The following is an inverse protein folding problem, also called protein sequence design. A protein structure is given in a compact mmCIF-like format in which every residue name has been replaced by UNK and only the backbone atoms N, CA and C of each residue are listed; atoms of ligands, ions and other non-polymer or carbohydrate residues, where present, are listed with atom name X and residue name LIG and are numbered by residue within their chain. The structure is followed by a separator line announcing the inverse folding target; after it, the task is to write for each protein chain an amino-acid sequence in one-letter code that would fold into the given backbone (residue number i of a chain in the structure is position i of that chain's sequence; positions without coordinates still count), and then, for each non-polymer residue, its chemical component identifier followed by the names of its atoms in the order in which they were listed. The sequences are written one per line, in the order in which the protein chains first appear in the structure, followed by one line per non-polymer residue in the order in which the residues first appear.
data_IF_094079113397
#
_entry.id   IF_094079113397
#
_cell.length_a   1.000
_cell.length_b   1.000
_cell.length_c   1.000
_cell.angle_alpha   90.00
_cell.angle_beta   90.00
_cell.angle_gamma   90.00
#
_symmetry.space_group_name_H-M   'P 1'
#
loop_
_entity.id
_entity.type
_entity.pdbx_description
1 polymer ?
#
# COMPACT_ATOMS: atom_id res chain seq x y z
N UNK A 1 6.38 10.11 7.07
CA UNK A 1 5.26 10.50 7.75
C UNK A 1 4.28 9.29 8.00
N UNK A 2 3.18 9.16 7.75
CA UNK A 2 2.07 8.41 8.27
C UNK A 2 0.65 8.65 8.00
N UNK A 3 0.08 7.89 6.76
CA UNK A 3 -1.56 8.21 6.51
C UNK A 3 -2.52 7.24 6.68
N UNK A 4 -3.35 7.91 7.14
CA UNK A 4 -4.68 6.65 7.23
C UNK A 4 -5.09 6.23 6.09
N UNK A 5 -5.23 5.42 5.21
CA UNK A 5 -6.33 5.05 4.32
C UNK A 5 -7.34 3.95 4.56
N UNK A 6 -8.43 4.88 3.93
CA UNK A 6 -10.00 3.72 3.68
C UNK A 6 -9.90 3.65 2.27
N UNK A 7 -10.38 2.76 1.96
CA UNK A 7 -10.16 1.70 0.70
C UNK A 7 -11.86 1.54 0.34
N UNK A 8 -13.10 1.93 -0.53
CA UNK A 8 -14.00 0.78 -0.53
C UNK A 8 -13.67 -0.46 -1.58
N UNK A 9 -13.96 -1.69 -1.76
CA UNK A 9 -14.07 -2.42 -2.55
C UNK A 9 -13.49 -2.24 -3.78
N UNK A 10 -12.47 -2.76 -4.71
CA UNK A 10 -12.19 -2.04 -5.97
C UNK A 10 -11.38 -1.18 -5.82
N UNK A 11 -11.11 -0.31 -4.68
CA UNK A 11 -10.11 1.03 -4.92
C UNK A 11 -8.64 0.52 -4.09
N UNK A 12 -7.84 1.50 -4.85
CA UNK A 12 -6.53 1.46 -4.22
C UNK A 12 -5.79 2.53 -5.13
N UNK A 13 -4.49 2.91 -4.69
CA UNK A 13 -3.34 4.10 -6.24
C UNK A 13 -3.23 3.05 -7.32
N UNK A 14 -3.60 3.82 -8.29
CA UNK A 14 -2.43 3.19 -9.09
C UNK A 14 -1.02 3.13 -8.99
N UNK A 15 -0.22 2.22 -9.89
CA UNK A 15 1.12 2.14 -9.83
C UNK A 15 1.84 3.30 -9.70
N UNK A 16 2.79 2.83 -8.90
CA UNK A 16 3.48 4.29 -8.67
C UNK A 16 5.03 3.93 -7.61
N UNK A 17 5.71 4.67 -7.19
CA UNK A 17 6.95 4.82 -6.21
C UNK A 17 7.36 5.58 -5.48
N UNK A 18 7.97 5.35 -4.81
CA UNK A 18 8.59 6.48 -3.62
C UNK A 18 10.33 6.42 -3.76
N UNK A 19 10.82 7.71 -3.50
CA UNK A 19 12.46 7.41 -3.45
C UNK A 19 12.91 7.04 -1.89
N UNK A 20 12.18 6.63 -1.27
CA UNK A 20 12.31 5.98 0.08
C UNK A 20 11.55 4.76 0.32
N UNK A 21 11.60 4.21 1.60
CA UNK A 21 11.19 2.91 1.97
C UNK A 21 9.71 3.38 2.47
N UNK A 22 8.82 2.33 2.22
CA UNK A 22 6.87 2.82 3.01
C UNK A 22 6.90 1.11 3.15
N UNK A 23 6.00 1.37 4.46
CA UNK A 23 5.69 0.33 5.22
C UNK A 23 4.01 0.34 5.36
N UNK A 24 3.36 -0.49 4.69
CA UNK A 24 1.83 -0.64 4.76
C UNK A 24 1.51 -1.95 5.71
N UNK A 25 0.87 -1.57 6.51
CA UNK A 25 0.10 -2.08 8.10
C UNK A 25 -1.45 -2.27 7.52
N UNK A 26 -1.86 -3.18 7.28
CA UNK A 26 -3.26 -3.91 7.16
C UNK A 26 -3.82 -3.83 8.41
N UNK A 27 -4.97 -3.00 8.79
CA UNK A 27 -5.44 -3.16 10.09
C UNK A 27 -7.05 -4.28 9.53
N UNK A 28 -7.63 -3.50 8.88
CA UNK A 28 -8.79 -4.24 8.63
C UNK A 28 -8.83 -4.53 6.55
N UNK A 29 -10.01 -5.77 6.69
CA UNK A 29 -10.00 -5.80 5.14
C UNK A 29 -8.73 -6.87 4.48
N UNK A 30 -9.02 -7.06 3.33
CA UNK A 30 -8.15 -7.81 2.20
C UNK A 30 -7.22 -6.55 1.61
N UNK A 31 -5.88 -6.48 1.19
CA UNK A 31 -5.30 -5.84 -0.17
C UNK A 31 -4.44 -7.18 -0.64
N UNK A 32 -4.86 -7.06 -2.11
CA UNK A 32 -4.07 -7.11 -2.66
C UNK A 32 -2.89 -6.28 -3.23
N UNK A 33 -1.64 -6.82 -2.61
CA UNK A 33 -0.65 -5.77 -3.24
C UNK A 33 0.28 -6.21 -3.95
N UNK A 34 0.93 -5.45 -5.31
CA UNK A 34 2.09 -5.39 -6.07
C UNK A 34 3.21 -4.84 -5.84
N UNK A 35 4.12 -5.69 -5.85
CA UNK A 35 5.78 -5.28 -5.52
C UNK A 35 6.24 -6.10 -6.57
N UNK A 36 6.59 -4.53 -7.60
CA UNK A 36 7.30 -5.53 -9.05
C UNK A 36 6.28 -6.15 -9.87
N UNK A 37 6.60 -7.54 -10.16
CA UNK A 37 5.95 -8.69 -10.83
C UNK A 37 5.52 -9.65 -9.72
N UNK A 38 5.72 -9.45 -8.71
CA UNK A 38 4.59 -10.47 -7.84
C UNK A 38 3.57 -9.84 -6.94
N UNK A 39 2.69 -10.56 -6.63
CA UNK A 39 0.75 -9.61 -6.01
C UNK A 39 1.20 -10.77 -5.36
N UNK A 40 0.56 -9.88 -3.99
CA UNK A 40 0.16 -10.90 -3.02
C UNK A 40 -1.01 -10.59 -1.86
N UNK A 41 -2.08 -10.72 -1.67
CA UNK A 41 -3.37 -10.68 -0.82
C UNK A 41 -2.49 -10.38 0.88
N UNK A 42 -2.84 -9.93 1.06
CA UNK A 42 -2.49 -9.39 2.63
C UNK A 42 -4.02 -8.65 3.27
N UNK A 43 -4.12 -9.47 4.51
CA UNK A 43 -5.04 -9.02 5.15
C UNK A 43 -4.88 -8.48 6.38
N UNK A 44 -5.76 -8.20 7.58
CA UNK A 44 -5.58 -7.86 8.64
C UNK A 44 -4.70 -8.41 9.24
N UNK A 45 -4.26 -7.37 10.44
CA UNK A 45 -2.77 -7.63 10.72
C UNK A 45 -1.16 -8.08 9.76
N UNK A 46 -1.73 -7.70 8.64
CA UNK A 46 -0.28 -8.57 7.10
C UNK A 46 0.29 -6.85 7.72
N UNK A 47 1.70 -6.86 7.45
CA UNK A 47 3.14 -6.12 7.43
C UNK A 47 3.46 -6.26 5.91
N UNK A 48 3.92 -5.21 5.18
CA UNK A 48 4.46 -4.96 3.56
C UNK A 48 5.49 -3.81 3.86
N UNK A 49 6.36 -4.76 3.45
CA UNK A 49 7.92 -3.25 3.44
C UNK A 49 7.72 -2.82 2.42
N UNK A 50 8.28 -1.96 1.90
CA UNK A 50 8.55 -1.36 0.08
C UNK A 50 9.80 -0.76 0.01
N UNK A 51 10.58 -1.47 -0.55
CA UNK A 51 11.73 -1.23 -0.81
C UNK A 51 11.66 0.66 -1.43
N UNK A 52 13.08 1.35 -1.77
CA UNK A 52 13.00 2.52 -2.35
C UNK A 52 13.00 2.46 -4.02
N UNK A 53 12.33 3.47 -4.81
CA UNK A 53 11.83 2.78 -5.88
C UNK A 53 11.53 2.10 -6.56
N UNK A 54 11.04 0.86 -5.66
CA UNK A 54 10.42 0.04 -6.19
C UNK A 54 9.01 -0.05 -7.11
N UNK A 55 8.51 -0.07 -7.62
CA UNK A 55 6.92 0.26 -8.29
C UNK A 55 5.79 -1.06 -7.41
N UNK A 56 4.92 -0.26 -7.18
CA UNK A 56 3.93 -0.90 -6.26
C UNK A 56 2.57 -0.69 -6.29
N UNK A 57 1.67 -1.08 -5.92
CA UNK A 57 0.15 -0.53 -5.56
C UNK A 57 -0.59 -1.60 -4.94
N UNK A 58 -1.32 -1.25 -4.15
CA UNK A 58 -2.84 -1.91 -3.55
C UNK A 58 -3.86 -2.01 -3.94
N UNK A 59 -4.51 -3.08 -3.90
CA UNK A 59 -6.43 -2.82 -4.62
C UNK A 59 -7.60 -3.41 -3.11
N UNK A 60 -7.67 -3.18 -2.51
CA UNK A 60 -9.14 -3.49 -1.67
C UNK A 60 -9.26 -4.35 -2.42
N UNK A 61 -9.33 -6.06 -2.13
CA UNK A 61 -9.42 -6.81 -3.23
C UNK A 61 -10.64 -7.59 -2.17
N UNK A 62 -11.02 -7.65 -1.32
CA UNK A 62 -11.78 -8.20 -0.51
C UNK A 62 -13.26 -7.55 -0.46
N UNK A 63 -14.60 -8.01 0.45
CA UNK A 63 -15.65 -7.39 0.09
C UNK A 63 -16.44 -6.11 1.31
N UNK A 64 -15.24 -6.04 2.03
CA UNK A 64 -15.53 -4.62 3.04
C UNK A 64 -14.47 -3.60 2.96
N UNK A 65 -14.85 -2.91 3.99
CA UNK A 65 -13.89 -1.25 3.80
C UNK A 65 -12.22 -1.95 3.95
N UNK A 66 -11.31 -1.71 2.94
CA UNK A 66 -9.77 -1.84 3.73
C UNK A 66 -9.62 -0.71 4.73
N UNK A 67 -9.16 -0.68 5.35
CA UNK A 67 -7.78 -0.03 6.41
C UNK A 67 -6.73 -0.44 6.45
N UNK A 68 -5.86 0.88 6.30
CA UNK A 68 -4.36 0.11 6.57
C UNK A 68 -3.72 2.18 7.10
N UNK A 69 -2.41 1.49 7.40
CA UNK A 69 -1.69 2.52 8.03
C UNK A 69 -0.32 2.94 6.77
N UNK A 70 -0.16 3.58 6.26
CA UNK A 70 0.92 3.50 5.34
C UNK A 70 1.93 4.69 5.62
N UNK A 71 3.27 4.08 5.75
CA UNK A 71 4.26 4.70 7.05
C UNK A 71 5.63 5.02 5.87
N UNK A 72 5.53 6.07 5.44
CA UNK A 72 6.62 6.78 4.41
C UNK A 72 7.72 6.94 5.33
N UNK A 73 9.07 6.49 5.11
CA UNK A 73 10.32 6.72 5.39
C UNK A 73 11.25 8.42 4.97
N UNK A 74 9.91 9.24 5.45
CA UNK A 74 10.33 10.25 5.23
C UNK A 74 9.33 11.66 5.47
N UNK A 75 9.87 13.06 5.42
CA UNK A 75 9.19 13.87 6.39
C UNK A 75 8.70 14.29 5.54
N UNK A 76 8.61 14.16 3.79
CA UNK A 76 7.57 14.97 3.03
C UNK A 76 7.04 13.67 1.99
N UNK A 77 5.94 13.54 1.54
CA UNK A 77 5.72 12.92 0.55
C UNK A 77 5.93 12.98 -0.94
N UNK A 78 6.64 11.63 -1.48
CA UNK A 78 7.21 12.39 -3.03
C UNK A 78 6.78 11.31 -3.57
N UNK A 79 6.11 11.03 -4.86
CA UNK A 79 5.69 9.93 -5.37
C UNK A 79 5.75 10.17 -6.63
N UNK A 80 6.22 9.49 -7.92
CA UNK A 80 5.81 9.10 -9.45
C UNK A 80 4.93 7.93 -9.73
N UNK A 81 4.01 8.23 -10.48
CA UNK A 81 2.82 7.72 -10.68
C UNK A 81 3.60 6.91 -12.14
N UNK A 82 2.92 5.76 -12.09
CA UNK A 82 3.66 4.82 -13.53
C UNK A 82 2.65 4.59 -14.30
#
# INVERSE_FOLDING_TARGET
SAYIVKAKPGQGPPLHKHPYVEVAFVIEGAATITLGDETREVKGGGIVVIPANMPHRFINSGDTVLRQIDVHASPRFIQTNL
#
